data_IF_890682196671
#
_entry.id   IF_890682196671
#
_cell.length_a   1.000
_cell.length_b   1.000
_cell.length_c   1.000
_cell.angle_alpha   90.00
_cell.angle_beta   90.00
_cell.angle_gamma   90.00
#
_symmetry.space_group_name_H-M   'P 1'
#
loop_
_entity.id
_entity.type
_entity.pdbx_description
1 polymer ?
#
# COMPACT_ATOMS: atom_id res chain seq x y z
N UNK A 1 -14.83 36.51 31.37
CA UNK A 1 -15.04 36.69 32.71
C UNK A 1 -13.61 36.07 32.42
N UNK A 2 -12.29 36.06 32.34
CA UNK A 2 -11.21 36.27 33.28
C UNK A 2 -10.44 35.15 33.32
N UNK A 3 -9.26 34.67 33.00
CA UNK A 3 -8.11 34.08 33.63
C UNK A 3 -8.68 32.47 34.38
N UNK A 4 -7.52 31.59 33.96
CA UNK A 4 -6.07 31.56 34.25
C UNK A 4 -4.97 30.90 33.65
N UNK A 5 -3.91 31.47 33.39
CA UNK A 5 -2.62 30.98 32.68
C UNK A 5 -1.62 30.38 33.94
N UNK A 6 -1.31 29.25 33.36
CA UNK A 6 -0.10 28.72 34.32
C UNK A 6 0.72 28.25 33.67
N UNK A 7 1.97 29.01 33.40
CA UNK A 7 3.17 28.01 32.66
C UNK A 7 3.96 28.46 34.09
N UNK A 8 5.04 27.25 34.19
CA UNK A 8 6.07 27.27 35.02
C UNK A 8 6.87 25.99 34.43
N UNK A 9 8.20 25.71 34.54
CA UNK A 9 9.11 26.42 34.49
C UNK A 9 10.58 25.18 34.02
N UNK A 10 11.76 25.38 33.38
CA UNK A 10 12.71 25.07 32.45
C UNK A 10 13.39 24.21 34.03
N UNK A 11 13.97 22.90 32.88
CA UNK A 11 16.06 22.50 33.56
C UNK A 11 16.26 21.53 32.61
N UNK A 12 17.19 22.80 31.84
CA UNK A 12 18.51 22.32 31.35
C UNK A 12 19.19 21.37 32.28
N UNK A 13 19.88 20.50 31.53
CA UNK A 13 21.04 20.23 31.77
C UNK A 13 22.18 19.55 30.73
N UNK A 14 23.11 20.19 31.34
CA UNK A 14 24.64 20.58 30.59
C UNK A 14 25.15 19.07 29.69
N UNK A 15 25.57 19.24 28.46
CA UNK A 15 26.98 19.15 28.22
C UNK A 15 28.40 17.98 28.65
N UNK A 16 28.54 17.42 27.67
CA UNK A 16 29.54 16.38 27.67
C UNK A 16 30.60 16.38 26.32
N UNK A 17 31.44 16.91 26.32
CA UNK A 17 32.60 16.83 25.32
C UNK A 17 33.56 15.71 25.86
N UNK A 18 34.21 14.81 24.92
CA UNK A 18 35.39 14.76 25.07
C UNK A 18 36.33 14.34 23.62
N UNK A 19 36.95 15.11 23.13
CA UNK A 19 38.18 15.08 22.05
C UNK A 19 39.37 14.32 23.10
N UNK A 20 39.89 13.01 22.04
CA UNK A 20 40.76 12.53 22.52
C UNK A 20 42.12 12.83 21.09
N UNK A 21 43.40 13.47 21.92
CA UNK A 21 44.39 14.08 20.68
C UNK A 21 45.00 13.57 20.16
N UNK A 22 45.89 13.84 19.37
CA UNK A 22 46.41 13.54 17.50
C UNK A 22 48.14 13.07 18.77
N UNK A 23 48.84 12.30 17.79
CA UNK A 23 50.06 12.49 17.28
C UNK A 23 50.99 11.65 16.72
N UNK A 24 51.98 11.48 16.15
CA UNK A 24 51.77 11.94 14.79
C UNK A 24 52.79 11.18 13.53
N UNK A 25 53.23 11.86 12.68
CA UNK A 25 54.13 12.16 11.72
C UNK A 25 54.93 10.93 11.09
N UNK A 26 55.06 10.23 9.77
CA UNK A 26 56.39 10.17 9.13
C UNK A 26 56.38 10.17 7.36
N UNK A 27 56.64 11.32 7.11
CA UNK A 27 56.57 11.11 5.39
C UNK A 27 58.23 10.68 5.01
N UNK A 28 57.91 9.85 4.04
CA UNK A 28 58.85 9.16 3.19
C UNK A 28 58.35 9.19 1.71
N UNK A 29 58.50 10.16 0.59
CA UNK A 29 58.25 9.91 -1.06
C UNK A 29 59.45 8.98 -1.49
N UNK A 30 59.68 9.61 -2.91
CA UNK A 30 58.72 8.19 -3.99
C UNK A 30 59.33 7.18 -4.45
N UNK A 31 59.24 5.95 -5.35
CA UNK A 31 59.66 5.57 -6.20
C UNK A 31 58.54 5.24 -7.37
N UNK A 32 58.52 5.69 -8.55
CA UNK A 32 58.15 5.36 -9.59
C UNK A 32 58.31 3.86 -10.12
N UNK A 33 57.08 3.28 -10.55
CA UNK A 33 56.65 3.25 -12.20
C UNK A 33 55.76 2.52 -12.09
N UNK A 34 55.02 2.09 -13.52
CA UNK A 34 53.59 1.81 -13.64
C UNK A 34 53.13 0.63 -14.09
N UNK A 35 52.62 -0.17 -13.50
CA UNK A 35 51.56 -1.57 -13.86
C UNK A 35 50.57 -1.57 -14.01
N UNK A 36 49.91 -1.41 -15.58
CA UNK A 36 48.22 -1.59 -15.89
C UNK A 36 47.92 -2.91 -14.71
N UNK A 37 46.59 -2.34 -13.91
CA UNK A 37 45.54 -3.80 -13.81
C UNK A 37 44.35 -3.09 -14.21
N UNK A 38 43.72 -4.25 -15.07
CA UNK A 38 42.27 -4.04 -15.34
C UNK A 38 41.53 -3.39 -14.54
N UNK A 39 40.80 -2.93 -14.31
CA UNK A 39 39.36 -2.41 -13.70
C UNK A 39 38.71 -3.26 -14.23
N UNK A 40 38.01 -4.96 -13.89
CA UNK A 40 37.21 -6.06 -14.06
C UNK A 40 35.98 -5.12 -13.75
N UNK A 41 35.02 -4.53 -14.87
CA UNK A 41 33.76 -3.92 -14.63
C UNK A 41 32.65 -5.38 -14.81
N UNK A 42 32.74 -5.36 -12.80
CA UNK A 42 31.59 -6.60 -12.25
C UNK A 42 30.21 -5.97 -12.97
N UNK A 43 29.96 -6.01 -13.96
CA UNK A 43 28.91 -7.17 -14.45
C UNK A 43 27.85 -7.23 -13.46
N UNK A 44 27.56 -7.09 -11.83
CA UNK A 44 26.23 -7.32 -11.53
C UNK A 44 24.79 -7.61 -12.33
N UNK A 45 24.99 -9.21 -12.66
CA UNK A 45 23.55 -9.61 -13.11
C UNK A 45 22.55 -9.08 -12.24
N UNK A 46 21.91 -7.56 -12.74
CA UNK A 46 20.37 -7.53 -12.75
C UNK A 46 19.38 -8.48 -12.65
N UNK A 47 19.76 -9.29 -12.24
CA UNK A 47 18.39 -10.46 -12.14
C UNK A 47 16.74 -9.93 -12.14
N UNK A 48 16.79 -9.36 -13.76
CA UNK A 48 15.39 -8.71 -13.89
C UNK A 48 14.63 -9.49 -13.57
N UNK A 49 13.82 -8.74 -12.52
CA UNK A 49 12.79 -9.55 -11.11
C UNK A 49 11.49 -9.09 -12.24
N UNK A 50 11.54 -10.28 -13.05
CA UNK A 50 10.20 -10.31 -13.98
C UNK A 50 8.47 -10.00 -12.95
N UNK A 51 8.35 -8.88 -13.52
CA UNK A 51 7.58 -8.24 -12.86
C UNK A 51 5.63 -9.42 -13.07
N UNK A 52 5.76 -10.20 -12.18
CA UNK A 52 4.56 -10.78 -12.01
C UNK A 52 3.37 -10.12 -12.59
N UNK A 53 2.70 -10.44 -13.50
CA UNK A 53 1.41 -9.02 -13.84
C UNK A 53 0.24 -9.44 -12.56
N UNK A 54 -0.75 -8.36 -12.47
CA UNK A 54 -1.81 -8.69 -11.44
C UNK A 54 -2.72 -8.72 -12.37
N UNK A 55 -2.95 -9.15 -14.02
CA UNK A 55 -4.22 -9.37 -14.46
C UNK A 55 -3.90 -11.02 -14.25
N UNK A 56 -4.93 -11.21 -14.42
CA UNK A 56 -5.31 -13.00 -14.47
C UNK A 56 -6.76 -13.29 -14.82
N UNK A 57 -6.88 -14.54 -15.40
CA UNK A 57 -7.96 -15.37 -15.65
C UNK A 57 -8.61 -16.29 -14.71
N UNK A 58 -9.29 -16.16 -13.67
CA UNK A 58 -9.72 -16.91 -12.78
C UNK A 58 -10.25 -18.64 -13.04
N UNK A 59 -10.19 -18.75 -14.51
CA UNK A 59 -10.45 -19.68 -15.01
C UNK A 59 -9.26 -20.84 -15.11
N UNK A 60 -7.80 -19.86 -14.98
CA UNK A 60 -7.03 -20.37 -15.25
C UNK A 60 -5.94 -20.82 -13.72
N UNK A 61 -6.49 -20.27 -12.84
CA UNK A 61 -6.07 -20.47 -11.35
C UNK A 61 -6.44 -21.24 -10.72
N UNK A 62 -5.80 -21.33 -9.41
CA UNK A 62 -6.54 -22.62 -8.35
C UNK A 62 -5.63 -21.67 -6.93
N UNK A 63 -6.04 -22.15 -6.23
CA UNK A 63 -5.88 -22.08 -4.91
C UNK A 63 -4.24 -22.21 -4.40
N UNK A 64 -3.93 -21.60 -3.47
CA UNK A 64 -2.30 -21.75 -3.68
C UNK A 64 -1.62 -20.85 -4.68
N UNK A 65 -2.29 -20.82 -5.91
CA UNK A 65 -1.48 -19.76 -6.58
C UNK A 65 -0.82 -18.18 -6.59
N UNK A 66 -0.05 -17.24 -6.70
CA UNK A 66 0.30 -16.36 -6.37
C UNK A 66 -0.73 -15.16 -7.55
N UNK A 67 -1.02 -13.90 -7.45
CA UNK A 67 -0.79 -13.00 -8.16
C UNK A 67 -0.55 -11.66 -7.70
N UNK A 68 -0.22 -10.92 -8.20
CA UNK A 68 0.65 -9.90 -6.89
C UNK A 68 1.26 -9.77 -5.70
N UNK A 69 1.58 -11.17 -5.94
CA UNK A 69 2.28 -11.55 -4.52
C UNK A 69 1.06 -12.30 -3.17
N UNK A 70 -0.40 -11.70 -3.86
CA UNK A 70 -1.49 -12.13 -2.78
C UNK A 70 -1.76 -13.44 -2.98
N UNK A 71 -2.04 -14.64 -2.04
CA UNK A 71 -2.26 -16.01 -2.36
C UNK A 71 -3.49 -16.28 -2.48
N UNK A 72 -4.19 -16.87 -3.68
CA UNK A 72 -5.43 -17.13 -3.77
C UNK A 72 -5.66 -18.21 -2.55
N UNK A 73 -7.12 -18.03 -1.74
CA UNK A 73 -7.60 -19.02 -1.49
C UNK A 73 -8.94 -19.73 -1.29
N UNK A 74 -9.38 -19.13 -2.53
CA UNK A 74 -10.82 -19.58 -3.35
C UNK A 74 -10.92 -19.19 -4.54
N UNK A 75 -11.73 -19.48 -5.17
CA UNK A 75 -11.95 -19.39 -6.69
C UNK A 75 -13.09 -20.23 -6.76
N UNK A 76 -14.47 -19.21 -7.54
CA UNK A 76 -15.42 -19.46 -7.72
C UNK A 76 -15.75 -18.59 -9.13
N UNK A 77 -15.86 -19.49 -10.14
CA UNK A 77 -16.84 -18.93 -11.65
C UNK A 77 -17.85 -19.80 -11.71
N UNK A 78 -18.47 -18.52 -12.23
CA UNK A 78 -19.99 -18.96 -12.63
C UNK A 78 -19.97 -18.67 -14.01
N UNK A 79 -20.55 -19.62 -15.08
CA UNK A 79 -20.79 -19.16 -16.61
C UNK A 79 -19.25 -19.56 -17.08
N UNK A 80 -18.33 -20.20 -16.68
CA UNK A 80 -17.08 -19.65 -17.55
C UNK A 80 -16.95 -19.66 -18.97
N UNK A 81 -17.77 -19.98 -19.58
CA UNK A 81 -17.61 -20.52 -21.03
C UNK A 81 -18.04 -18.77 -21.80
N UNK A 82 -18.88 -17.69 -20.84
CA UNK A 82 -18.85 -16.57 -21.73
C UNK A 82 -17.25 -15.81 -21.27
N UNK A 83 -17.36 -14.68 -22.07
CA UNK A 83 -16.02 -13.74 -22.38
C UNK A 83 -15.78 -13.30 -20.72
N UNK A 84 -17.29 -12.29 -20.29
CA UNK A 84 -17.52 -11.61 -19.08
C UNK A 84 -18.54 -12.23 -18.33
N UNK A 85 -17.47 -13.31 -17.35
CA UNK A 85 -17.94 -14.41 -16.49
C UNK A 85 -18.11 -13.81 -15.11
N UNK A 86 -18.94 -14.15 -14.55
CA UNK A 86 -19.08 -13.88 -12.91
C UNK A 86 -17.90 -14.44 -12.25
N UNK A 87 -17.03 -13.68 -11.06
CA UNK A 87 -15.79 -14.68 -10.62
C UNK A 87 -15.83 -13.82 -8.80
N UNK A 88 -15.98 -14.71 -8.27
CA UNK A 88 -15.09 -14.70 -6.78
C UNK A 88 -14.17 -14.89 -6.16
N UNK A 89 -13.01 -14.17 -6.45
CA UNK A 89 -11.68 -14.94 -5.30
C UNK A 89 -11.61 -13.95 -4.22
N UNK A 90 -10.79 -14.97 -3.27
CA UNK A 90 -10.67 -14.28 -2.05
C UNK A 90 -8.89 -14.64 -2.21
N UNK A 91 -8.15 -13.54 -1.58
CA UNK A 91 -6.71 -13.68 -1.46
C UNK A 91 -6.34 -13.64 0.04
N UNK A 92 -5.43 -14.43 0.45
CA UNK A 92 -4.75 -14.30 1.78
C UNK A 92 -3.08 -12.99 1.34
N UNK A 93 -2.83 -12.49 2.15
CA UNK A 93 -1.53 -11.63 2.17
C UNK A 93 -2.04 -10.08 2.60
N UNK A 94 -1.18 -9.26 2.45
CA UNK A 94 -1.07 -7.72 3.02
C UNK A 94 -0.38 -6.81 1.28
N UNK A 95 -1.45 -6.15 1.44
CA UNK A 95 -0.23 -5.32 0.53
C UNK A 95 -0.71 -3.65 0.84
N UNK A 96 0.71 -2.48 0.77
CA UNK A 96 -0.29 -1.28 0.70
C UNK A 96 -0.62 -0.79 -0.51
N UNK A 97 -1.73 0.28 -0.42
CA UNK A 97 -1.86 1.13 -2.08
C UNK A 97 -2.54 2.28 -1.62
N UNK A 98 -2.33 3.32 -2.45
CA UNK A 98 -2.24 4.76 -2.33
C UNK A 98 -3.62 5.03 -3.03
N UNK A 99 -4.32 5.25 -2.43
CA UNK A 99 -6.19 6.14 -3.06
C UNK A 99 -6.66 7.08 -1.97
N UNK A 100 -7.73 7.32 -2.94
CA UNK A 100 -8.89 8.08 -2.11
C UNK A 100 -9.47 7.14 -1.30
N UNK A 101 -10.17 7.80 0.06
CA UNK A 101 -11.29 7.11 0.65
C UNK A 101 -12.18 8.03 0.46
N UNK A 102 -13.77 7.37 0.57
CA UNK A 102 -14.72 8.11 0.85
C UNK A 102 -15.93 7.51 2.10
N UNK A 103 -15.87 7.69 3.22
CA UNK A 103 -17.14 7.85 4.03
C UNK A 103 -18.37 8.66 3.46
N UNK A 104 -19.00 7.28 3.04
CA UNK A 104 -20.15 7.79 2.56
C UNK A 104 -21.17 8.14 3.78
N UNK A 105 -22.68 8.97 3.65
CA UNK A 105 -23.46 9.69 4.34
C UNK A 105 -24.35 10.40 3.45
N UNK A 106 -25.57 9.58 3.63
CA UNK A 106 -26.78 10.12 2.92
C UNK A 106 -26.73 9.21 1.79
N UNK A 107 -25.86 8.34 0.97
CA UNK A 107 -26.19 7.87 -0.01
C UNK A 107 -26.93 6.57 0.27
N UNK A 108 -27.90 6.24 -1.47
CA UNK A 108 -29.21 5.49 -1.14
C UNK A 108 -28.55 4.03 -1.06
N UNK A 109 -27.38 3.96 -2.09
CA UNK A 109 -26.88 2.31 -1.75
C UNK A 109 -25.60 2.01 -0.66
N UNK A 110 -24.79 3.57 -0.56
CA UNK A 110 -23.86 2.96 0.24
C UNK A 110 -23.31 3.86 1.73
N UNK A 111 -25.01 3.86 2.30
CA UNK A 111 -25.13 4.71 3.18
C UNK A 111 -23.84 3.53 4.72
N UNK A 112 -23.21 4.74 5.29
CA UNK A 112 -22.37 4.63 5.97
C UNK A 112 -20.93 3.70 5.71
N UNK A 113 -21.03 3.33 4.55
CA UNK A 113 -20.01 2.53 3.84
C UNK A 113 -18.89 3.43 3.53
N UNK A 114 -17.42 2.59 3.79
CA UNK A 114 -15.82 3.39 3.32
C UNK A 114 -15.81 2.78 2.51
N UNK A 115 -15.70 3.81 1.48
CA UNK A 115 -15.37 3.02 -0.41
C UNK A 115 -13.60 3.70 -0.14
N UNK A 116 -12.67 3.15 -0.95
CA UNK A 116 -11.35 3.02 -1.50
C UNK A 116 -11.65 2.82 -2.92
N UNK A 117 -11.08 4.18 -3.82
CA UNK A 117 -10.44 4.56 -5.30
C UNK A 117 -9.11 4.27 -4.97
N UNK A 118 -8.18 3.06 -5.45
CA UNK A 118 -7.20 3.02 -5.39
C UNK A 118 -6.43 3.64 -6.43
N UNK A 119 -5.23 4.50 -6.94
CA UNK A 119 -4.60 5.19 -7.42
C UNK A 119 -3.83 4.75 -8.64
N UNK A 120 -4.35 5.02 -9.98
CA UNK A 120 -3.76 4.15 -11.12
C UNK A 120 -2.01 4.20 -10.56
N UNK A 121 -1.45 4.55 -10.38
CA UNK A 121 -0.04 3.95 -9.63
C UNK A 121 0.32 3.01 -8.92
N UNK A 122 -0.97 2.71 -8.41
CA UNK A 122 -1.37 1.36 -7.42
C UNK A 122 -2.07 0.56 -7.42
N UNK A 123 -2.79 0.60 -8.93
CA UNK A 123 -3.66 -0.61 -9.44
C UNK A 123 -3.01 -2.03 -10.06
N UNK A 124 -1.77 -1.37 -10.17
CA UNK A 124 -0.64 -3.23 -10.20
C UNK A 124 -0.36 -3.97 -8.70
N UNK A 125 -0.52 -3.52 -7.40
CA UNK A 125 0.18 -3.97 -7.23
C UNK A 125 -1.52 -5.10 -6.16
N UNK A 126 -2.52 -4.68 -6.76
CA UNK A 126 -4.02 -5.30 -6.26
C UNK A 126 -3.97 -7.00 -7.63
N UNK A 127 -4.44 -7.95 -7.63
CA UNK A 127 -4.99 -8.66 -8.08
C UNK A 127 -6.11 -7.87 -9.07
N UNK A 128 -6.58 -8.15 -10.07
CA UNK A 128 -7.18 -7.35 -10.45
C UNK A 128 -7.80 -8.60 -12.35
N UNK A 129 -8.73 -9.17 -12.71
CA UNK A 129 -9.39 -10.33 -13.56
C UNK A 129 -9.26 -9.17 -15.08
N UNK A 130 -8.81 -10.38 -15.58
CA UNK A 130 -8.24 -9.94 -17.32
C UNK A 130 -9.19 -9.06 -18.05
N UNK A 131 -10.17 -9.55 -17.65
CA UNK A 131 -12.10 -9.31 -18.55
C UNK A 131 -12.70 -7.97 -17.52
N UNK A 132 -12.04 -7.42 -16.24
CA UNK A 132 -12.63 -6.62 -15.38
C UNK A 132 -12.74 -5.05 -15.85
N UNK A 133 -12.94 -4.63 -16.95
CA UNK A 133 -12.68 -2.96 -16.73
C UNK A 133 -13.18 -1.76 -15.83
N UNK A 134 -13.50 -2.25 -14.75
CA UNK A 134 -13.61 -1.25 -14.11
C UNK A 134 -12.19 -0.79 -13.09
N UNK A 135 -12.83 0.50 -13.19
CA UNK A 135 -11.14 0.97 -11.64
C UNK A 135 -11.31 -0.14 -10.67
N UNK A 136 -9.87 0.26 -9.97
CA UNK A 136 -9.83 -0.68 -8.63
C UNK A 136 -10.32 -0.01 -7.64
N UNK A 137 -11.74 -0.24 -6.76
CA UNK A 137 -12.31 -0.32 -5.94
C UNK A 137 -12.70 -0.87 -5.01
N UNK A 138 -12.35 -0.96 -4.05
CA UNK A 138 -13.08 -1.68 -2.93
C UNK A 138 -13.69 -0.97 -1.16
N UNK A 139 -14.55 -1.80 -0.73
CA UNK A 139 -15.13 -1.50 0.54
C UNK A 139 -14.45 -2.16 1.39
N UNK A 140 -14.33 -1.42 2.90
CA UNK A 140 -13.76 -2.21 3.91
C UNK A 140 -14.99 -3.05 4.82
N UNK A 141 -14.74 -4.11 5.21
CA UNK A 141 -15.17 -4.92 6.28
C UNK A 141 -14.84 -5.16 7.64
N UNK A 142 -14.25 -4.56 7.83
CA UNK A 142 -14.17 -3.85 9.22
C UNK A 142 -14.18 -2.51 9.38
N UNK A 143 -15.82 -2.18 9.31
CA UNK A 143 -15.96 -1.04 9.48
C UNK A 143 -15.64 0.01 11.08
N UNK A 144 -15.66 -0.95 11.80
CA UNK A 144 -15.32 0.46 13.06
C UNK A 144 -13.98 0.85 13.15
N UNK A 145 -12.80 -0.27 12.69
CA UNK A 145 -11.64 -0.06 12.21
C UNK A 145 -11.12 0.84 11.65
N UNK A 146 -11.82 0.55 10.83
CA UNK A 146 -11.61 1.55 9.17
C UNK A 146 -12.81 3.13 9.56
N UNK A 147 -13.36 3.14 10.68
CA UNK A 147 -14.07 4.97 10.75
C UNK A 147 -13.22 5.41 11.55
N UNK A 148 -12.42 4.70 12.48
CA UNK A 148 -11.31 4.98 13.63
C UNK A 148 -10.26 5.80 12.38
N UNK A 149 -9.87 5.27 11.31
CA UNK A 149 -8.82 5.44 11.32
C UNK A 149 -9.06 6.09 10.18
N UNK A 150 -10.23 6.29 9.13
CA UNK A 150 -10.36 6.80 8.05
C UNK A 150 -11.15 8.44 8.33
N UNK A 151 -11.85 8.43 9.26
CA UNK A 151 -12.67 9.34 9.92
C UNK A 151 -14.53 9.00 9.81
N UNK A 152 -15.26 9.91 10.23
CA UNK A 152 -16.46 9.95 10.22
C UNK A 152 -17.23 9.97 9.38
N UNK A 153 -18.46 9.92 9.23
CA UNK A 153 -19.27 9.50 8.15
C UNK A 153 -19.10 11.03 7.63
N UNK A 154 -19.01 11.06 5.85
CA UNK A 154 -19.04 12.24 5.20
C UNK A 154 -17.84 12.74 4.94
N UNK A 155 -16.75 12.42 5.61
CA UNK A 155 -15.32 12.33 5.64
C UNK A 155 -14.51 11.72 4.03
N UNK A 156 -14.14 12.26 3.51
CA UNK A 156 -13.22 12.09 1.91
C UNK A 156 -11.98 12.69 2.12
N UNK A 157 -10.83 11.60 1.34
CA UNK A 157 -9.49 12.46 1.56
C UNK A 157 -8.46 11.22 0.60
N UNK A 158 -7.26 11.38 0.18
CA UNK A 158 -6.43 10.51 0.39
C UNK A 158 -5.43 10.26 1.26
N UNK A 159 -5.14 8.83 1.01
CA UNK A 159 -4.26 7.76 2.06
C UNK A 159 -3.79 6.90 1.41
N UNK A 160 -2.26 6.16 2.04
CA UNK A 160 -2.09 4.89 2.21
C UNK A 160 -2.35 4.67 2.50
N UNK A 161 -3.08 2.98 2.61
CA UNK A 161 -3.75 1.50 3.18
C UNK A 161 -3.06 0.49 2.68
N UNK A 162 -2.32 0.05 4.16
CA UNK A 162 -2.43 -1.14 4.25
C UNK A 162 -3.78 -2.35 4.36
N UNK A 163 -4.03 -3.22 3.65
CA UNK A 163 -4.81 -3.71 3.53
C UNK A 163 -4.97 -5.27 4.02
N UNK A 164 -5.40 -6.53 4.03
CA UNK A 164 -5.54 -7.81 4.32
C UNK A 164 -7.02 -8.66 3.57
N UNK A 165 -6.78 -9.77 3.40
CA UNK A 165 -8.15 -10.26 2.92
C UNK A 165 -9.16 -9.62 1.99
N UNK A 166 -8.29 -9.23 0.81
CA UNK A 166 -8.57 -9.04 -0.39
C UNK A 166 -9.93 -10.16 -1.23
N UNK A 167 -10.72 -9.57 -1.33
CA UNK A 167 -11.79 -10.22 -2.04
C UNK A 167 -12.01 -9.34 -3.70
N UNK A 168 -12.32 -10.28 -4.21
CA UNK A 168 -12.83 -9.44 -6.11
C UNK A 168 -13.73 -10.01 -6.07
N UNK A 169 -14.73 -9.70 -6.52
CA UNK A 169 -16.64 -9.83 -6.55
C UNK A 169 -16.94 -8.88 -7.92
N UNK A 170 -16.63 -10.05 -8.66
CA UNK A 170 -16.92 -9.69 -10.14
C UNK A 170 -18.94 -10.47 -10.50
N UNK A 171 -19.94 -9.37 -10.68
CA UNK A 171 -20.99 -10.10 -11.43
C UNK A 171 -21.56 -9.22 -11.93
N UNK A 172 -22.91 -9.21 -12.87
CA UNK A 172 -23.34 -8.19 -13.62
C UNK A 172 -24.37 -7.63 -12.83
N UNK A 173 -24.32 -7.94 -11.75
CA UNK A 173 -24.89 -6.82 -10.90
C UNK A 173 -24.16 -5.95 -9.78
N UNK A 174 -24.24 -4.84 -9.16
CA UNK A 174 -23.72 -4.05 -8.38
C UNK A 174 -22.96 -4.78 -7.02
N UNK A 175 -22.16 -5.33 -7.13
CA UNK A 175 -21.38 -5.73 -6.32
C UNK A 175 -19.77 -5.42 -5.99
N UNK A 176 -19.23 -5.08 -5.18
CA UNK A 176 -17.68 -4.69 -5.11
C UNK A 176 -16.81 -5.43 -4.20
N UNK A 177 -15.67 -5.27 -5.19
CA UNK A 177 -14.44 -5.62 -4.11
C UNK A 177 -14.45 -5.33 -2.64
N UNK A 178 -13.91 -6.05 -2.05
CA UNK A 178 -13.64 -5.94 -0.31
C UNK A 178 -12.30 -6.12 0.37
N UNK A 179 -11.89 -5.59 1.11
CA UNK A 179 -10.66 -5.56 1.80
C UNK A 179 -11.15 -5.28 3.30
N UNK A 180 -10.07 -5.63 4.34
CA UNK A 180 -9.68 -5.14 5.47
C UNK A 180 -8.69 -4.58 5.48
N UNK A 181 -9.19 -3.68 6.31
CA UNK A 181 -8.21 -2.58 6.87
C UNK A 181 -6.86 -3.19 7.94
N UNK A 182 -5.62 -2.96 7.84
CA UNK A 182 -4.77 -3.13 8.58
C UNK A 182 -4.34 -1.43 9.43
N UNK A 183 -3.93 -0.91 8.43
CA UNK A 183 -3.18 0.31 8.75
C UNK A 183 -3.83 1.58 7.74
N UNK A 184 -3.93 2.68 7.71
CA UNK A 184 -3.80 4.37 7.35
C UNK A 184 -3.24 4.74 7.43
N UNK A 185 -2.61 5.95 6.69
CA UNK A 185 -1.73 7.08 6.52
C UNK A 185 -2.11 7.76 6.10
N UNK A 186 -3.06 9.00 6.16
CA UNK A 186 -4.19 9.85 5.89
C UNK A 186 -3.12 10.68 4.98
N UNK A 187 -3.08 11.44 3.96
CA UNK A 187 -1.98 12.73 3.30
C UNK A 187 -2.76 13.76 3.63
N UNK A 188 -4.57 13.59 2.96
CA UNK A 188 -5.15 14.79 3.17
C UNK A 188 -6.83 14.23 3.42
N UNK A 189 -7.66 15.52 4.25
CA UNK A 189 -8.71 15.16 4.81
C UNK A 189 -9.69 16.26 3.99
N UNK A 190 -10.57 15.98 3.11
CA UNK A 190 -11.92 16.94 3.45
C UNK A 190 -13.03 16.42 4.07
N UNK A 191 -13.56 17.52 5.33
CA UNK A 191 -14.51 17.30 5.61
C UNK A 191 -15.65 18.80 5.14
N UNK A 192 -16.69 17.81 4.76
CA UNK A 192 -17.39 19.16 4.48
C UNK A 192 -18.50 19.67 5.73
N UNK A 193 -17.81 21.55 5.00
CA UNK A 193 -18.59 22.60 6.20
C UNK A 193 -20.36 22.11 7.00
#
# INVERSE_FOLDING_TARGET
MKRILSAILIVMLLAGCSQKPAEPVETVKPAVQPAAEQNTEAESPIAAKKEESNLFDARMVKEGDLVAGLKIIKVQVDSPEVEDYDAYVDFEGEVTVSGTFKHNLNDEFLDHEISFKVDEESEALLPKLAHDQRYAWFMFMNHDEAEKALGAAGTEGKAAVTIKNYSINYAHTEIWNTAELVKAEIFSTEVPD
#
